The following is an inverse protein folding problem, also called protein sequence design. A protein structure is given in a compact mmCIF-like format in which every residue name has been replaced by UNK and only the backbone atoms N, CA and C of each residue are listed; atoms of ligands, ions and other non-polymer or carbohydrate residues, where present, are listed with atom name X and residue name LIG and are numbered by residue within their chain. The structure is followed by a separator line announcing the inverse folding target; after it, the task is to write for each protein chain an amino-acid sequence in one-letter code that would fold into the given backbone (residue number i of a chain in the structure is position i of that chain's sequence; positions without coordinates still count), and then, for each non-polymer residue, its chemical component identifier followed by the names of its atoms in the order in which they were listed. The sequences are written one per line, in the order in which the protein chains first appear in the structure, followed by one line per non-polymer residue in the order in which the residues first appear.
data_IF_687879181030
#
_entry.id   IF_687879181030
#
_cell.length_a   1.000
_cell.length_b   1.000
_cell.length_c   1.000
_cell.angle_alpha   90.00
_cell.angle_beta   90.00
_cell.angle_gamma   90.00
#
_symmetry.space_group_name_H-M   'P 1'
#
loop_
_entity.id
_entity.type
_entity.pdbx_description
1 polymer ?
#
# COMPACT_ATOMS: atom_id res chain seq x y z
N UNK A 1 4.77 13.20 6.76
CA UNK A 1 5.60 13.66 5.74
C UNK A 1 7.11 12.64 6.77
N UNK A 2 7.33 12.09 7.52
CA UNK A 2 8.03 10.83 8.36
C UNK A 2 8.15 9.86 7.91
N UNK A 3 7.12 9.08 7.69
CA UNK A 3 6.92 7.97 7.33
C UNK A 3 7.20 8.02 6.13
N UNK A 4 6.71 8.31 4.91
CA UNK A 4 7.04 9.14 3.42
C UNK A 4 8.34 8.79 3.43
N UNK A 5 9.15 10.02 3.99
CA UNK A 5 10.60 10.28 3.53
C UNK A 5 11.45 8.91 3.95
N UNK A 6 10.63 8.01 5.09
CA UNK A 6 11.59 7.03 5.48
C UNK A 6 11.27 5.77 5.32
N UNK A 7 10.16 5.93 4.30
CA UNK A 7 9.98 5.05 3.30
C UNK A 7 10.84 5.18 1.36
N UNK A 8 11.34 5.88 1.77
CA UNK A 8 12.40 6.92 0.55
C UNK A 8 11.46 7.60 -0.80
N UNK A 9 10.12 7.85 -0.54
CA UNK A 9 9.52 9.37 -1.14
C UNK A 9 9.98 10.57 -0.94
N UNK A 10 10.86 11.26 -1.78
CA UNK A 10 10.64 12.67 -1.75
C UNK A 10 9.59 13.23 -1.61
N UNK A 11 9.14 14.12 -0.26
CA UNK A 11 7.91 14.29 0.12
C UNK A 11 7.96 15.64 -0.20
N UNK A 12 6.46 16.65 -0.71
CA UNK A 12 6.41 17.71 -0.66
C UNK A 12 5.39 17.86 -0.10
N UNK A 13 5.10 19.28 0.65
CA UNK A 13 4.06 20.13 1.42
C UNK A 13 3.80 20.86 0.77
N UNK A 14 2.34 21.10 0.81
CA UNK A 14 1.55 22.51 0.06
C UNK A 14 0.46 22.59 1.09
N UNK A 15 0.82 23.61 1.50
CA UNK A 15 0.17 23.99 2.83
C UNK A 15 -0.23 25.79 2.83
N UNK A 16 -1.23 26.65 3.23
CA UNK A 16 -1.05 27.80 3.78
C UNK A 16 -0.14 28.38 4.60
N UNK A 17 0.60 27.28 6.00
CA UNK A 17 1.80 26.81 7.05
C UNK A 17 2.36 26.53 6.39
N UNK A 18 4.12 26.43 5.78
CA UNK A 18 4.99 26.38 5.85
C UNK A 18 6.10 25.79 6.49
N UNK A 19 5.99 26.05 7.94
CA UNK A 19 7.13 26.60 8.85
C UNK A 19 8.25 25.02 8.88
N UNK A 20 9.43 25.35 8.74
CA UNK A 20 10.47 24.10 8.55
C UNK A 20 10.40 22.93 9.75
N UNK A 21 10.42 23.46 11.09
CA UNK A 21 9.81 22.56 12.26
C UNK A 21 8.71 21.67 11.96
N UNK A 22 7.69 22.59 11.82
CA UNK A 22 6.16 21.29 11.79
C UNK A 22 6.61 20.35 10.39
N UNK A 23 7.42 20.53 9.47
CA UNK A 23 7.57 19.79 8.18
C UNK A 23 8.91 19.21 8.32
N UNK A 24 9.90 19.57 9.12
CA UNK A 24 10.96 18.88 9.31
C UNK A 24 11.39 17.50 8.01
N UNK A 25 11.01 16.65 7.76
CA UNK A 25 11.13 15.43 7.01
C UNK A 25 10.41 15.58 5.87
N UNK A 26 10.29 16.78 5.59
CA UNK A 26 9.28 17.46 3.96
C UNK A 26 10.59 17.90 3.24
N UNK A 27 11.20 17.10 1.93
CA UNK A 27 12.44 17.70 0.87
C UNK A 27 11.41 19.28 0.79
N UNK A 28 10.84 19.37 0.59
CA UNK A 28 9.69 20.53 -0.45
C UNK A 28 8.36 21.10 0.22
N UNK A 29 8.62 22.46 0.66
CA UNK A 29 7.89 22.59 1.09
C UNK A 29 6.89 23.73 0.21
N UNK A 30 6.47 24.24 0.09
CA UNK A 30 5.71 25.19 -0.90
C UNK A 30 4.25 25.83 -0.61
N UNK A 31 4.03 27.04 -0.27
CA UNK A 31 3.09 27.73 0.09
C UNK A 31 1.47 27.69 -0.92
N UNK A 32 0.44 27.17 -0.55
CA UNK A 32 -0.40 26.82 -1.21
C UNK A 32 -0.34 28.13 -2.53
N UNK A 33 -0.80 29.10 -2.33
CA UNK A 33 -0.98 30.26 -3.37
C UNK A 33 0.34 30.19 -4.11
N UNK A 34 1.29 29.70 -3.93
CA UNK A 34 2.28 29.97 -4.88
C UNK A 34 2.57 28.19 -5.59
N UNK A 35 1.76 27.37 -5.15
CA UNK A 35 1.76 26.02 -5.82
C UNK A 35 1.28 26.41 -7.40
N UNK A 36 2.04 25.28 -7.92
CA UNK A 36 1.71 25.17 -10.04
C UNK A 36 1.83 23.43 -9.80
N UNK A 37 0.56 23.43 -10.12
CA UNK A 37 -0.19 21.83 -10.42
C UNK A 37 0.56 21.44 -11.92
N UNK A 38 0.75 22.33 -12.40
CA UNK A 38 1.61 21.37 -13.74
C UNK A 38 2.92 21.38 -13.72
N UNK A 39 3.93 21.86 -12.21
CA UNK A 39 4.99 21.21 -11.80
C UNK A 39 4.76 19.52 -11.88
N UNK A 40 3.88 19.28 -10.91
CA UNK A 40 3.73 18.23 -10.25
C UNK A 40 2.58 17.21 -10.52
N UNK A 41 3.02 16.76 -11.98
CA UNK A 41 2.49 15.49 -12.25
C UNK A 41 2.79 14.12 -12.46
N UNK A 42 1.64 13.40 -12.51
CA UNK A 42 2.43 12.09 -12.61
C UNK A 42 2.65 11.82 -11.11
N UNK A 43 2.18 12.18 -9.73
CA UNK A 43 2.81 11.78 -8.81
C UNK A 43 1.75 10.66 -7.48
N UNK A 44 2.31 10.98 -6.90
CA UNK A 44 1.36 10.23 -5.78
C UNK A 44 0.84 11.57 -4.91
N UNK A 45 -0.40 11.69 -4.55
CA UNK A 45 -1.17 13.06 -3.81
C UNK A 45 -2.07 12.62 -3.07
N UNK A 46 -1.92 12.96 -1.65
CA UNK A 46 -2.69 13.29 -0.57
C UNK A 46 -2.92 14.09 -0.25
N UNK A 47 -4.35 14.32 -0.22
CA UNK A 47 -5.27 15.82 0.59
C UNK A 47 -5.82 14.97 1.83
N UNK A 48 -5.60 15.86 3.00
CA UNK A 48 -5.24 15.80 4.45
C UNK A 48 -5.56 17.34 4.86
N UNK A 49 -6.68 17.88 4.48
CA UNK A 49 -7.00 19.56 5.01
C UNK A 49 -8.00 19.28 6.18
N UNK A 50 -8.08 19.74 7.16
CA UNK A 50 -8.75 19.65 8.45
C UNK A 50 -10.36 20.26 8.22
N UNK A 51 -10.73 20.75 7.09
CA UNK A 51 -11.90 20.71 6.79
C UNK A 51 -11.67 22.47 6.40
N UNK A 52 -10.81 23.22 6.49
CA UNK A 52 -11.15 24.33 5.35
C UNK A 52 -9.80 24.12 4.59
N UNK A 53 -10.27 25.24 3.09
CA UNK A 53 -10.04 24.23 1.66
C UNK A 53 -10.10 23.27 1.13
N UNK A 54 -11.05 22.30 1.53
CA UNK A 54 -10.92 20.37 0.72
C UNK A 54 -11.25 20.88 -0.46
N UNK A 55 -12.08 21.79 -1.04
CA UNK A 55 -12.52 21.59 -2.50
C UNK A 55 -11.35 22.27 -3.32
N UNK A 56 -10.75 23.56 -2.83
CA UNK A 56 -9.95 24.07 -3.50
C UNK A 56 -8.69 23.24 -3.45
N UNK A 57 -8.03 22.61 -2.58
CA UNK A 57 -6.91 21.61 -2.15
C UNK A 57 -7.35 20.81 -3.01
N UNK A 58 -8.43 19.94 -3.26
CA UNK A 58 -8.30 19.04 -4.01
C UNK A 58 -8.74 19.14 -5.34
N UNK A 59 -9.55 20.52 -6.22
CA UNK A 59 -9.31 20.64 -6.90
C UNK A 59 -8.01 21.13 -7.74
N UNK A 60 -7.45 21.55 -7.05
CA UNK A 60 -5.53 21.89 -6.92
C UNK A 60 -4.95 20.34 -7.68
N UNK A 61 -5.33 19.53 -6.66
CA UNK A 61 -4.86 18.68 -6.34
C UNK A 61 -5.29 17.83 -8.27
N UNK A 62 -6.05 17.89 -8.49
CA UNK A 62 -7.19 17.07 -9.93
C UNK A 62 -6.15 17.42 -10.65
N UNK A 63 -5.69 18.62 -11.19
CA UNK A 63 -5.08 19.35 -12.08
C UNK A 63 -3.41 18.93 -11.68
N UNK A 64 -3.05 18.28 -11.17
CA UNK A 64 -2.02 17.45 -11.10
C UNK A 64 -1.86 16.26 -12.26
N UNK A 65 -2.98 15.83 -12.38
CA UNK A 65 -3.04 14.47 -13.65
C UNK A 65 -2.17 13.20 -12.72
N UNK A 66 -2.77 13.05 -11.20
CA UNK A 66 -1.79 12.22 -10.04
C UNK A 66 -1.80 10.64 -10.56
N UNK A 67 -0.66 9.96 -10.18
CA UNK A 67 -1.24 8.21 -10.34
C UNK A 67 -2.17 7.91 -9.09
N UNK A 68 -2.12 8.44 -8.22
CA UNK A 68 -3.14 8.05 -6.95
C UNK A 68 -3.64 9.92 -6.26
N UNK A 69 -4.87 9.68 -5.96
CA UNK A 69 -5.45 11.16 -5.25
C UNK A 69 -6.08 10.51 -4.20
N UNK A 70 -5.40 10.40 -2.99
CA UNK A 70 -5.93 9.67 -1.78
C UNK A 70 -7.07 11.55 -0.99
N UNK A 71 -7.66 11.49 -1.08
CA UNK A 71 -9.17 12.15 0.15
C UNK A 71 -9.06 11.87 1.70
N UNK A 72 -8.20 12.29 2.83
CA UNK A 72 -8.85 11.75 3.98
C UNK A 72 -9.90 12.73 4.71
N UNK A 73 -11.15 12.01 4.45
CA UNK A 73 -12.04 12.29 5.16
C UNK A 73 -12.96 11.18 5.27
N UNK A 74 -14.24 11.70 6.53
CA UNK A 74 -15.06 10.86 6.17
C UNK A 74 -15.81 11.06 5.21
N UNK A 75 -16.39 9.28 5.04
CA UNK A 75 -17.63 9.29 3.80
C UNK A 75 -18.45 10.23 3.79
N UNK A 76 -19.59 10.66 4.50
CA UNK A 76 -20.15 11.91 4.54
C UNK A 76 -19.16 13.06 4.08
N UNK A 77 -18.52 13.49 4.63
CA UNK A 77 -17.86 14.78 4.25
C UNK A 77 -17.09 14.70 2.68
N UNK A 78 -16.36 13.10 2.30
CA UNK A 78 -15.80 13.58 0.90
C UNK A 78 -17.04 14.07 0.14
N UNK A 79 -18.24 12.80 0.18
CA UNK A 79 -19.41 12.76 -0.89
C UNK A 79 -19.66 14.37 -0.87
N UNK A 80 -19.75 14.67 -0.08
CA UNK A 80 -20.08 16.78 0.26
C UNK A 80 -19.34 17.60 -0.54
N UNK A 81 -17.65 17.04 -0.32
CA UNK A 81 -17.26 18.20 -1.70
C UNK A 81 -17.14 17.48 -2.58
N UNK A 82 -16.85 16.25 -3.07
CA UNK A 82 -17.28 15.95 -4.57
C UNK A 82 -18.18 16.53 -5.18
N UNK A 83 -19.75 16.29 -4.82
CA UNK A 83 -20.74 16.88 -5.07
C UNK A 83 -20.62 18.58 -5.10
N UNK A 84 -20.05 19.44 -4.29
CA UNK A 84 -19.54 20.98 -3.97
C UNK A 84 -18.75 20.86 -5.45
N UNK A 85 -17.70 20.05 -5.83
CA UNK A 85 -16.65 20.01 -7.14
C UNK A 85 -17.17 19.67 -7.81
N UNK A 86 -18.60 18.55 -8.42
CA UNK A 86 -19.35 18.57 -9.31
C UNK A 86 -20.19 19.37 -10.19
N UNK A 87 -20.39 20.39 -8.84
CA UNK A 87 -21.57 21.49 -8.99
C UNK A 87 -20.57 22.50 -9.93
N UNK A 88 -19.40 22.61 -9.61
CA UNK A 88 -18.06 23.23 -10.45
C UNK A 88 -17.93 23.20 -11.56
N UNK A 89 -18.99 22.40 -11.98
CA UNK A 89 -18.12 21.61 -13.42
C UNK A 89 -17.33 20.57 -13.07
N UNK A 90 -16.25 20.36 -12.36
CA UNK A 90 -15.33 18.98 -12.26
C UNK A 90 -15.55 18.22 -13.33
N UNK A 91 -14.82 17.31 -14.31
CA UNK A 91 -15.74 16.27 -14.93
C UNK A 91 -15.73 15.08 -13.85
N UNK A 92 -16.87 14.47 -14.61
CA UNK A 92 -17.23 12.94 -13.65
C UNK A 92 -15.96 12.10 -13.71
N UNK A 93 -15.24 12.06 -14.78
CA UNK A 93 -13.80 11.28 -14.78
C UNK A 93 -12.90 11.51 -13.82
N UNK A 94 -12.51 12.88 -13.53
CA UNK A 94 -11.62 13.44 -12.51
C UNK A 94 -12.22 13.06 -11.56
N UNK A 95 -13.13 13.18 -11.09
CA UNK A 95 -13.69 13.02 -9.52
C UNK A 95 -13.30 11.56 -8.97
N UNK A 96 -13.96 10.57 -10.37
CA UNK A 96 -13.87 9.28 -10.04
C UNK A 96 -12.32 9.18 -9.85
N UNK A 97 -11.42 9.82 -10.11
CA UNK A 97 -9.74 9.72 -9.55
C UNK A 97 -9.49 9.71 -8.41
N UNK A 98 -10.66 10.18 -7.09
CA UNK A 98 -9.99 10.53 -6.04
C UNK A 98 -10.65 9.29 -5.07
N UNK A 99 -9.45 8.50 -4.07
CA UNK A 99 -9.56 7.27 -3.64
C UNK A 99 -10.07 7.87 -2.02
N UNK A 100 -11.31 7.71 -1.75
CA UNK A 100 -11.74 8.03 -0.11
C UNK A 100 -13.43 7.06 0.43
N UNK A 101 -12.61 6.57 1.19
CA UNK A 101 -11.57 6.56 2.44
C UNK A 101 -9.80 6.71 1.57
N UNK A 102 -9.11 7.11 2.13
CA UNK A 102 -8.02 7.53 1.43
C UNK A 102 -7.48 6.20 2.47
N UNK A 103 -5.70 5.11 1.92
CA UNK A 103 -5.31 4.17 2.05
C UNK A 103 -6.45 2.74 2.04
N UNK A 104 -5.47 1.54 2.39
CA UNK A 104 -5.73 0.42 2.88
C UNK A 104 -6.54 -0.28 3.65
N UNK A 105 -8.27 -0.76 3.57
CA UNK A 105 -8.87 -0.56 5.10
C UNK A 105 -8.34 -1.96 5.89
N UNK A 106 -7.44 -1.36 7.24
CA UNK A 106 -6.96 -2.09 8.03
C UNK A 106 -7.19 -2.03 8.93
N UNK A 107 -8.66 -1.36 9.19
CA UNK A 107 -9.00 -0.96 10.14
C UNK A 107 -8.62 0.63 11.41
N UNK A 108 -7.68 1.00 10.74
CA UNK A 108 -6.74 2.12 11.32
C UNK A 108 -7.88 3.33 12.06
N UNK A 109 -7.49 3.29 13.98
CA UNK A 109 -8.11 4.28 14.42
C UNK A 109 -7.42 5.20 14.65
N UNK A 110 -6.09 6.07 15.04
CA UNK A 110 -5.23 6.56 15.16
C UNK A 110 -4.87 7.04 13.92
N UNK A 111 -4.37 8.66 13.66
CA UNK A 111 -4.24 9.24 12.30
C UNK A 111 -2.94 8.65 11.89
N UNK A 112 -1.78 8.15 12.63
CA UNK A 112 -0.81 7.11 12.60
C UNK A 112 -0.95 5.77 12.09
N UNK A 113 -1.41 5.05 12.14
CA UNK A 113 -2.17 4.29 11.22
C UNK A 113 -2.90 4.04 10.14
N UNK A 114 -3.74 5.21 9.62
CA UNK A 114 -4.37 6.11 8.78
C UNK A 114 -2.91 6.15 7.79
N UNK A 115 -2.09 7.04 7.97
CA UNK A 115 -0.69 7.52 7.42
C UNK A 115 -0.25 5.90 7.08
N UNK A 116 -0.05 5.06 7.52
CA UNK A 116 0.69 4.01 7.42
C UNK A 116 -0.27 3.11 6.04
N UNK A 117 -1.96 2.78 6.07
CA UNK A 117 -2.57 2.60 5.42
C UNK A 117 -2.15 3.51 3.91
N UNK A 118 -2.22 4.58 3.65
CA UNK A 118 -1.92 4.93 2.96
C UNK A 118 -1.11 5.01 2.11
N UNK A 119 0.26 4.99 3.03
CA UNK A 119 1.74 4.33 2.43
C UNK A 119 1.86 3.27 1.31
N UNK A 120 0.80 2.07 2.48
CA UNK A 120 1.01 0.98 2.30
C UNK A 120 -0.38 0.73 0.88
N UNK A 121 -0.61 1.26 0.45
CA UNK A 121 -1.81 1.73 -0.67
C UNK A 121 -0.79 1.77 -1.58
N UNK A 122 -0.12 3.71 -1.83
CA UNK A 122 1.27 4.05 -2.28
C UNK A 122 1.95 3.14 -2.92
N UNK A 123 2.39 2.43 -1.99
CA UNK A 123 4.08 1.38 -2.42
C UNK A 123 2.95 0.15 -3.21
N UNK A 124 1.58 -0.51 -2.84
CA UNK A 124 1.43 -1.09 -3.67
C UNK A 124 0.72 -0.70 -5.05
N UNK A 125 0.61 0.24 -5.18
CA UNK A 125 0.52 1.15 -6.43
C UNK A 125 1.27 1.14 -7.21
N UNK A 126 2.25 1.95 -6.82
CA UNK A 126 3.55 1.90 -7.34
C UNK A 126 4.58 0.64 -7.71
N UNK A 127 4.29 -0.27 -7.17
CA UNK A 127 5.11 -1.57 -7.66
C UNK A 127 3.74 -2.48 -8.68
N UNK A 128 2.61 -2.48 -8.68
CA UNK A 128 1.49 -3.03 -9.29
C UNK A 128 2.35 -2.88 -11.14
N UNK A 129 2.60 -1.67 -11.40
CA UNK A 129 3.08 -2.21 -12.62
C UNK A 129 4.60 -2.36 -12.50
N UNK A 130 4.48 -3.23 -13.60
CA UNK A 130 6.33 -4.05 -13.80
C UNK A 130 6.93 -3.20 -13.76
N UNK A 131 7.96 -2.66 -12.66
CA UNK A 131 9.04 -1.88 -12.62
C UNK A 131 10.27 -2.37 -12.95
N UNK A 132 10.84 -2.43 -14.08
CA UNK A 132 12.05 -2.92 -14.07
C UNK A 132 13.46 -3.19 -13.16
N UNK A 133 12.87 -2.67 -12.23
CA UNK A 133 13.33 -2.02 -11.02
C UNK A 133 13.32 -3.09 -9.63
N UNK A 134 11.80 -3.59 -10.25
CA UNK A 134 11.90 -4.79 -9.05
C UNK A 134 11.69 -6.12 -10.10
N UNK A 135 12.79 -6.74 -10.19
CA UNK A 135 12.59 -8.08 -10.47
C UNK A 135 11.40 -8.75 -9.71
N UNK A 136 10.48 -9.04 -10.22
CA UNK A 136 9.86 -10.22 -9.51
C UNK A 136 11.10 -11.25 -9.06
N UNK A 137 11.59 -11.78 -7.95
CA UNK A 137 12.26 -12.28 -7.69
C UNK A 137 11.95 -13.47 -9.10
N UNK A 138 12.66 -13.65 -9.66
CA UNK A 138 12.62 -15.11 -10.58
C UNK A 138 12.46 -15.79 -9.60
N UNK A 139 11.03 -16.42 -9.19
CA UNK A 139 11.02 -17.64 -8.88
C UNK A 139 11.47 -18.42 -9.70
N UNK A 140 13.15 -18.90 -9.29
CA UNK A 140 13.70 -19.95 -9.80
C UNK A 140 12.71 -20.97 -10.33
N UNK A 141 12.77 -21.31 -11.72
CA UNK A 141 11.81 -22.80 -12.25
C UNK A 141 11.63 -23.48 -11.25
N UNK A 142 13.48 -23.64 -10.42
CA UNK A 142 13.60 -24.97 -10.09
C UNK A 142 13.12 -24.85 -8.31
N UNK A 143 13.14 -23.40 -8.44
CA UNK A 143 12.32 -23.59 -6.37
C UNK A 143 10.95 -23.50 -6.23
N UNK A 144 10.09 -23.66 -7.87
CA UNK A 144 9.02 -24.03 -7.82
C UNK A 144 9.16 -25.57 -7.32
N UNK A 145 10.05 -26.61 -8.44
CA UNK A 145 9.81 -27.79 -8.21
C UNK A 145 10.58 -28.36 -7.09
N UNK A 146 11.00 -27.34 -6.19
CA UNK A 146 11.55 -27.81 -4.82
C UNK A 146 10.55 -27.43 -3.52
N UNK A 147 9.87 -26.67 -4.03
CA UNK A 147 8.62 -26.33 -2.69
C UNK A 147 7.31 -27.36 -2.55
N UNK A 148 7.36 -27.82 -1.14
CA UNK A 148 6.41 -28.75 -0.98
C UNK A 148 5.30 -28.20 0.16
N UNK A 149 3.69 -28.21 0.07
CA UNK A 149 3.37 -28.01 0.68
C UNK A 149 3.10 -29.16 2.26
N UNK A 150 3.76 -28.29 3.15
CA UNK A 150 3.55 -29.72 4.43
C UNK A 150 1.90 -29.71 4.44
N UNK A 151 1.85 -31.03 5.03
CA UNK A 151 0.48 -31.49 4.93
C UNK A 151 -0.05 -31.01 6.89
N UNK A 152 0.87 -30.94 7.41
CA UNK A 152 0.30 -30.49 8.82
C UNK A 152 0.15 -29.21 9.06
N UNK A 153 0.64 -28.19 8.64
CA UNK A 153 0.64 -27.00 8.81
C UNK A 153 0.29 -26.24 7.88
N UNK A 154 0.26 -26.86 6.30
CA UNK A 154 -0.07 -26.27 5.35
C UNK A 154 0.66 -24.87 4.82
N UNK A 155 2.28 -24.87 5.58
CA UNK A 155 3.05 -24.00 4.89
C UNK A 155 4.03 -24.85 3.68
N UNK A 156 4.56 -23.62 2.82
CA UNK A 156 5.50 -24.14 1.99
C UNK A 156 6.82 -24.38 2.53
N UNK A 157 7.33 -25.92 2.70
CA UNK A 157 8.74 -26.40 2.55
C UNK A 157 9.50 -26.40 1.18
N UNK A 158 11.12 -25.88 1.70
CA UNK A 158 11.61 -26.49 0.89
C UNK A 158 12.50 -27.98 1.00
N UNK A 159 12.49 -28.82 -0.14
CA UNK A 159 12.28 -29.97 -0.02
C UNK A 159 13.94 -30.08 0.11
N UNK A 160 14.94 -29.14 -0.27
CA UNK A 160 16.61 -29.55 0.38
C UNK A 160 16.73 -28.90 1.52
N UNK A 161 15.73 -28.21 2.39
CA UNK A 161 15.92 -28.21 3.40
C UNK A 161 15.21 -27.94 4.32
N UNK A 162 14.16 -29.08 4.24
CA UNK A 162 13.21 -29.94 4.93
C UNK A 162 13.98 -30.43 6.15
N UNK A 163 13.53 -30.35 7.31
CA UNK A 163 14.27 -31.01 8.58
C UNK A 163 13.77 -32.09 8.84
N UNK A 164 13.05 -32.83 8.28
CA UNK A 164 12.61 -34.30 7.99
C UNK A 164 11.84 -34.55 6.60
N UNK A 165 12.07 -35.55 6.49
CA UNK A 165 11.38 -36.54 5.44
C UNK A 165 11.13 -37.66 5.76
N UNK A 166 9.67 -38.30 5.74
CA UNK A 166 9.03 -39.52 5.62
C UNK A 166 8.58 -39.75 4.26
N UNK A 167 9.04 -41.00 3.42
CA UNK A 167 8.15 -41.97 2.74
C UNK A 167 6.78 -42.20 3.67
N UNK A 168 5.87 -42.33 2.95
CA UNK A 168 4.25 -42.65 3.16
C UNK A 168 3.82 -42.97 1.67
N UNK A 169 2.92 -44.23 1.96
CA UNK A 169 2.64 -44.68 0.44
C UNK A 169 3.02 -44.55 -1.10
N UNK A 170 5.03 -44.31 -0.86
CA UNK A 170 5.54 -44.71 -1.87
C UNK A 170 5.82 -42.96 -2.40
N UNK A 171 5.10 -42.30 -1.46
CA UNK A 171 6.01 -40.32 -1.65
C UNK A 171 6.26 -39.94 -0.25
N UNK A 172 7.21 -39.10 -0.75
CA UNK A 172 7.86 -38.37 0.40
C UNK A 172 7.26 -36.98 0.66
N UNK A 173 7.00 -36.99 2.28
CA UNK A 173 6.44 -36.54 2.94
C UNK A 173 7.84 -35.03 3.30
N UNK A 174 7.67 -34.24 3.63
CA UNK A 174 8.56 -32.90 3.82
C UNK A 174 7.91 -32.23 5.07
N UNK A 175 8.50 -32.09 6.21
CA UNK A 175 8.30 -31.16 7.50
C UNK A 175 9.33 -30.03 7.84
N UNK A 176 9.01 -28.96 8.25
CA UNK A 176 9.46 -27.49 8.82
C UNK A 176 10.19 -28.35 10.00
N UNK A 177 9.76 -28.50 10.93
CA UNK A 177 9.89 -28.74 11.99
C UNK A 177 9.45 -30.21 12.81
N UNK A 178 10.02 -30.20 14.15
CA UNK A 178 9.92 -31.69 14.85
C UNK A 178 8.11 -31.92 15.31
N UNK A 179 7.80 -30.59 15.54
CA UNK A 179 6.28 -30.96 16.17
C UNK A 179 5.37 -31.61 14.73
N UNK A 180 5.83 -31.15 13.46
CA UNK A 180 4.77 -31.26 12.20
C UNK A 180 4.93 -32.38 12.05
N UNK A 181 6.45 -33.13 11.97
CA UNK A 181 6.64 -34.56 11.73
C UNK A 181 6.20 -35.62 12.98
N UNK A 182 6.70 -35.07 14.03
CA UNK A 182 5.65 -36.09 15.22
C UNK A 182 4.09 -36.43 15.43
N UNK A 183 3.50 -35.08 14.67
CA UNK A 183 2.27 -35.03 14.69
C UNK A 183 1.75 -35.86 13.54
N UNK A 184 2.19 -35.67 12.29
CA UNK A 184 1.96 -36.59 11.09
C UNK A 184 2.60 -38.20 11.98
N UNK A 185 3.35 -38.50 12.42
CA UNK A 185 4.11 -40.01 12.68
C UNK A 185 2.74 -40.38 13.52
N UNK A 186 2.21 -39.49 14.48
CA UNK A 186 1.12 -40.04 15.20
C UNK A 186 -0.30 -40.18 14.37
N UNK A 187 -0.62 -39.73 13.54
CA UNK A 187 -1.96 -40.15 12.88
C UNK A 187 -1.85 -39.61 10.99
N UNK A 188 -1.29 -40.13 10.34
CA UNK A 188 -0.81 -39.67 8.95
C UNK A 188 -2.52 -39.72 7.84
N UNK A 189 -2.93 -40.37 8.48
CA UNK A 189 -4.42 -40.27 7.52
C UNK A 189 -5.36 -39.16 8.23
N UNK A 190 -5.02 -38.23 8.89
CA UNK A 190 -5.84 -37.16 9.24
C UNK A 190 -5.20 -35.82 8.26
N UNK A 191 -3.82 -35.99 7.67
CA UNK A 191 -2.89 -34.87 7.11
C UNK A 191 -3.10 -35.11 5.68
N UNK A 192 -3.14 -36.32 4.77
CA UNK A 192 -3.41 -37.10 3.88
C UNK A 192 -4.49 -37.48 3.85
#
# INVERSE_FOLDING_TARGET
CELGALSGFRVTVISDLVEEEMFSAASDRVMLKAFDPTLHRNEYVVVCTQGEGDEESLASALQTDPKYLGFVASSRKANAVLMALKRKEVPHAQLAKVKTPAGLDINAKIPTEVAISILAEIIQLSRSKADPMNPSIPLDPNLSSDLYINPVCKIPVSKSAAKHVVEHEGEQVYFCCDGCYESFQKEPSAYI
#
